data_IF_807787873435
#
_entry.id   IF_807787873435
#
_cell.length_a   1.000
_cell.length_b   1.000
_cell.length_c   1.000
_cell.angle_alpha   90.00
_cell.angle_beta   90.00
_cell.angle_gamma   90.00
#
_symmetry.space_group_name_H-M   'P 1'
#
loop_
_entity.id
_entity.type
_entity.pdbx_description
1 polymer ?
#
# COMPACT_ATOMS: atom_id res chain seq x y z
N UNK A 1 22.45 -5.95 0.02
CA UNK A 1 22.12 -5.06 1.37
C UNK A 1 21.35 -5.67 2.54
N UNK A 2 20.30 -5.71 1.96
CA UNK A 2 19.34 -6.44 2.89
C UNK A 2 19.98 -8.08 3.71
N UNK A 3 20.10 -9.04 2.93
CA UNK A 3 20.93 -9.88 3.31
C UNK A 3 21.84 -9.79 4.08
N UNK A 4 22.82 -8.79 3.48
CA UNK A 4 24.13 -8.70 4.59
C UNK A 4 23.88 -8.13 6.28
N UNK A 5 22.21 -7.21 6.27
CA UNK A 5 22.27 -6.90 7.02
C UNK A 5 21.40 -8.10 8.48
N UNK A 6 20.40 -9.12 7.50
CA UNK A 6 20.01 -10.01 8.21
C UNK A 6 21.38 -11.07 8.32
N UNK A 7 21.98 -11.56 8.05
CA UNK A 7 23.41 -12.03 8.27
C UNK A 7 24.37 -11.58 9.16
N UNK A 8 24.30 -10.53 9.26
CA UNK A 8 24.72 -9.71 10.72
C UNK A 8 23.97 -9.81 12.16
N UNK A 9 22.21 -9.79 11.74
CA UNK A 9 21.60 -9.65 12.60
C UNK A 9 21.45 -11.26 13.35
N UNK A 10 21.95 -12.11 12.39
CA UNK A 10 22.15 -13.86 12.87
C UNK A 10 23.10 -14.04 13.37
N UNK A 11 24.35 -13.26 13.39
CA UNK A 11 25.97 -13.10 14.53
C UNK A 11 25.74 -12.30 15.67
N UNK A 12 24.84 -11.35 15.91
CA UNK A 12 24.62 -10.74 16.84
C UNK A 12 23.26 -11.24 17.70
N UNK A 13 22.44 -12.04 17.04
CA UNK A 13 21.84 -13.40 17.60
C UNK A 13 22.49 -14.32 18.11
N UNK A 14 23.59 -14.77 17.95
CA UNK A 14 24.51 -15.85 18.11
C UNK A 14 25.24 -15.41 19.07
N UNK A 15 25.25 -14.15 20.06
CA UNK A 15 25.86 -14.04 20.77
C UNK A 15 27.62 -13.12 20.59
N UNK A 16 27.50 -12.44 18.94
CA UNK A 16 28.95 -12.15 18.97
C UNK A 16 28.46 -10.62 19.25
N UNK A 17 29.21 -9.89 20.44
CA UNK A 17 29.18 -8.71 21.05
C UNK A 17 30.31 -7.74 20.10
N UNK A 18 31.04 -8.23 18.92
CA UNK A 18 32.01 -7.36 18.11
C UNK A 18 31.32 -5.61 18.29
N UNK A 19 31.88 -4.36 18.89
CA UNK A 19 31.62 -3.36 18.28
C UNK A 19 31.82 -3.13 17.20
N UNK A 20 32.68 -3.92 15.86
CA UNK A 20 32.78 -3.70 14.91
C UNK A 20 31.47 -4.24 13.97
N UNK A 21 30.79 -5.06 14.41
CA UNK A 21 29.71 -6.16 13.37
C UNK A 21 28.45 -5.29 14.03
N UNK A 22 28.37 -4.64 15.05
CA UNK A 22 27.25 -3.88 15.62
C UNK A 22 27.05 -2.16 14.47
N UNK A 23 28.43 -1.74 14.36
CA UNK A 23 28.61 -0.46 14.02
C UNK A 23 28.41 -0.77 12.05
N UNK A 24 28.17 -1.95 11.63
CA UNK A 24 28.37 -2.57 10.29
C UNK A 24 26.90 -2.76 10.27
N UNK A 25 25.90 -3.68 11.24
CA UNK A 25 24.39 -3.72 11.15
C UNK A 25 24.18 -2.20 11.17
N UNK A 26 24.44 -1.80 12.55
CA UNK A 26 23.72 0.04 12.39
C UNK A 26 23.62 0.59 11.17
N UNK A 27 24.81 0.14 10.53
CA UNK A 27 24.71 1.34 9.01
C UNK A 27 23.43 0.64 7.66
N UNK A 28 23.17 -0.65 7.79
CA UNK A 28 22.68 -1.84 6.99
C UNK A 28 21.08 -2.06 7.69
N UNK A 29 20.75 -1.66 9.01
CA UNK A 29 19.69 -1.75 9.51
C UNK A 29 18.54 -1.55 8.86
N UNK A 30 18.74 -0.31 8.42
CA UNK A 30 17.74 -0.18 7.03
C UNK A 30 16.88 -1.07 6.14
N UNK A 31 18.03 -1.34 5.54
CA UNK A 31 17.90 -2.35 4.19
C UNK A 31 17.37 -4.18 4.77
N UNK A 32 17.16 -4.09 5.95
CA UNK A 32 16.68 -5.26 6.92
C UNK A 32 15.34 -6.12 6.14
N UNK A 33 14.31 -4.73 5.98
CA UNK A 33 13.31 -5.39 5.66
C UNK A 33 12.75 -5.71 4.57
N UNK A 34 14.30 -5.37 3.24
CA UNK A 34 14.00 -5.63 2.02
C UNK A 34 14.83 -7.36 1.96
N UNK A 35 15.36 -7.86 3.19
CA UNK A 35 15.97 -8.87 3.41
C UNK A 35 14.97 -10.05 3.56
N UNK A 36 13.76 -9.41 4.41
CA UNK A 36 12.95 -10.15 4.80
C UNK A 36 12.05 -10.66 3.66
N UNK A 37 11.86 -9.81 2.63
CA UNK A 37 11.44 -10.42 1.42
C UNK A 37 11.88 -11.87 0.54
N UNK A 38 12.74 -12.09 1.23
CA UNK A 38 13.51 -13.56 0.26
C UNK A 38 12.90 -14.61 1.64
N UNK A 39 12.75 -14.24 2.55
CA UNK A 39 11.72 -15.01 3.56
C UNK A 39 11.09 -16.04 3.44
N UNK A 40 10.04 -15.40 2.42
CA UNK A 40 8.86 -16.14 1.33
C UNK A 40 9.55 -17.53 0.02
N UNK A 41 11.21 -17.20 -0.23
CA UNK A 41 11.67 -18.01 -0.87
C UNK A 41 12.77 -19.07 -0.19
N UNK A 42 13.17 -18.76 0.80
CA UNK A 42 14.45 -19.17 1.64
C UNK A 42 13.84 -19.21 3.15
N UNK A 43 14.13 -20.42 3.51
CA UNK A 43 14.46 -20.37 5.31
C UNK A 43 15.59 -19.03 5.61
N UNK A 44 16.39 -19.56 5.17
CA UNK A 44 18.15 -18.73 4.80
C UNK A 44 18.08 -17.66 3.89
N UNK A 45 17.76 -16.57 4.32
CA UNK A 45 18.06 -15.24 3.27
C UNK A 45 19.53 -14.95 3.06
N UNK A 46 20.20 -15.46 3.55
CA UNK A 46 22.02 -15.98 3.30
C UNK A 46 22.04 -16.59 1.97
N UNK A 47 21.56 -17.29 1.96
CA UNK A 47 21.98 -18.86 1.07
C UNK A 47 20.70 -17.70 -0.26
N UNK A 48 20.15 -17.50 -0.66
CA UNK A 48 19.07 -17.27 -1.40
C UNK A 48 20.15 -16.74 -3.10
N UNK A 49 19.57 -17.72 -3.67
CA UNK A 49 20.03 -17.73 -5.33
C UNK A 49 19.83 -16.81 -5.56
N UNK A 50 20.48 -16.52 -6.99
CA UNK A 50 20.56 -15.20 -7.98
C UNK A 50 18.89 -15.49 -8.45
N UNK A 51 18.65 -16.95 -8.82
CA UNK A 51 17.09 -16.63 -9.38
C UNK A 51 15.37 -16.75 -8.55
N UNK A 52 15.85 -16.47 -7.21
CA UNK A 52 15.33 -16.33 -5.57
C UNK A 52 15.03 -14.89 -5.72
N UNK A 53 16.14 -13.83 -5.44
CA UNK A 53 16.32 -12.41 -5.49
C UNK A 53 15.79 -11.86 -6.57
N UNK A 54 16.00 -12.49 -8.42
CA UNK A 54 15.11 -11.83 -9.40
C UNK A 54 13.87 -11.98 -9.12
N UNK A 55 13.03 -13.03 -8.35
CA UNK A 55 11.63 -13.69 -8.15
C UNK A 55 11.18 -12.84 -7.53
N UNK A 56 11.94 -12.63 -6.27
CA UNK A 56 11.29 -11.44 -5.00
C UNK A 56 11.48 -10.28 -4.98
N UNK A 57 12.20 -9.82 -6.37
CA UNK A 57 12.72 -8.31 -6.35
C UNK A 57 11.01 -7.89 -7.39
N UNK A 58 10.66 -9.04 -8.76
CA UNK A 58 9.90 -8.62 -9.38
C UNK A 58 7.97 -8.66 -8.85
N UNK A 59 8.07 -9.92 -7.60
CA UNK A 59 7.06 -9.47 -6.59
C UNK A 59 6.92 -8.91 -5.33
N UNK A 60 7.87 -8.56 -5.02
CA UNK A 60 7.60 -6.54 -4.25
C UNK A 60 7.45 -5.41 -5.38
N UNK A 61 6.98 -5.65 -6.62
CA UNK A 61 5.99 -5.14 -7.46
C UNK A 61 4.39 -5.07 -7.12
N UNK A 62 3.79 -4.47 -6.63
CA UNK A 62 2.32 -4.76 -6.62
C UNK A 62 1.87 -4.59 -8.04
N UNK A 63 0.73 -5.33 -8.17
CA UNK A 63 -0.11 -5.27 -9.59
C UNK A 63 -0.38 -3.81 -9.77
N UNK A 64 -0.28 -3.28 -10.67
CA UNK A 64 -0.53 -1.29 -11.20
C UNK A 64 -1.72 -1.78 -11.76
N UNK A 65 -2.70 -2.71 -11.98
CA UNK A 65 -3.68 -2.45 -13.39
C UNK A 65 -4.97 -2.29 -12.29
N UNK A 66 -4.71 -3.09 -10.97
CA UNK A 66 -6.08 -2.96 -10.25
C UNK A 66 -5.79 -1.23 -9.79
N UNK A 67 -4.67 -0.85 -8.89
CA UNK A 67 -4.25 0.38 -8.27
C UNK A 67 -4.84 1.26 -9.58
N UNK A 68 -3.88 1.54 -10.48
CA UNK A 68 -5.15 2.55 -11.67
C UNK A 68 -6.62 2.74 -11.58
N UNK A 69 -7.25 1.53 -11.78
CA UNK A 69 -8.42 1.37 -12.22
C UNK A 69 -9.00 1.82 -10.78
N UNK A 70 -8.82 1.58 -9.40
CA UNK A 70 -9.47 1.78 -8.46
C UNK A 70 -9.31 3.63 -8.26
N UNK A 71 -8.46 4.04 -8.37
CA UNK A 71 -7.90 5.15 -8.73
C UNK A 71 -8.61 6.17 -9.25
N UNK A 72 -8.79 5.05 -10.56
CA UNK A 72 -9.85 6.12 -11.86
C UNK A 72 -11.56 6.17 -11.13
N UNK A 73 -11.76 5.52 -10.77
CA UNK A 73 -13.16 4.74 -9.94
C UNK A 73 -13.51 5.98 -8.87
N UNK A 74 -12.69 6.17 -8.55
CA UNK A 74 -12.31 7.20 -7.03
C UNK A 74 -12.18 8.80 -7.22
N UNK A 75 -11.75 9.02 -8.18
CA UNK A 75 -11.66 10.23 -8.96
C UNK A 75 -12.63 10.32 -8.97
N UNK A 76 -13.44 9.34 -10.32
CA UNK A 76 -14.83 9.56 -11.36
C UNK A 76 -15.67 10.08 -9.86
N UNK A 77 -16.03 9.40 -9.09
CA UNK A 77 -16.96 9.57 -8.18
C UNK A 77 -16.56 10.97 -7.62
N UNK A 78 -15.34 11.16 -7.06
CA UNK A 78 -15.41 12.56 -6.57
C UNK A 78 -15.89 13.72 -7.36
N UNK A 79 -15.57 13.71 -8.59
CA UNK A 79 -15.57 14.75 -9.56
C UNK A 79 -17.02 14.98 -9.77
N UNK A 80 -17.68 13.60 -9.76
CA UNK A 80 -19.29 13.80 -10.10
C UNK A 80 -19.98 14.26 -8.71
N UNK A 81 -19.62 14.15 -7.44
CA UNK A 81 -20.10 14.13 -6.30
C UNK A 81 -19.92 15.89 -6.44
N UNK A 82 -18.37 16.27 -6.54
CA UNK A 82 -18.49 17.50 -6.30
C UNK A 82 -19.41 18.60 -7.45
N UNK A 83 -19.70 17.91 -8.84
CA UNK A 83 -21.11 18.75 -10.01
C UNK A 83 -22.23 18.40 -9.05
N UNK A 84 -22.65 17.31 -8.10
CA UNK A 84 -23.76 17.16 -7.63
C UNK A 84 -24.00 18.29 -6.83
N UNK A 85 -22.94 18.11 -6.08
CA UNK A 85 -23.04 18.90 -4.54
C UNK A 85 -23.06 20.80 -5.55
N UNK A 86 -22.24 20.92 -6.51
CA UNK A 86 -22.16 22.35 -6.51
C UNK A 86 -23.35 22.68 -7.62
N UNK A 87 -23.55 22.12 -8.23
CA UNK A 87 -24.47 22.62 -9.29
C UNK A 87 -26.10 22.28 -7.86
N UNK A 88 -26.26 21.97 -7.10
CA UNK A 88 -27.42 21.70 -5.82
C UNK A 88 -26.78 23.04 -4.87
N UNK A 89 -26.17 23.54 -5.04
CA UNK A 89 -25.81 24.70 -4.13
C UNK A 89 -25.82 26.04 -5.09
N UNK A 90 -25.47 25.59 -5.93
CA UNK A 90 -25.94 27.16 -7.19
C UNK A 90 -27.56 27.01 -6.98
N UNK A 91 -28.32 26.43 -7.24
CA UNK A 91 -29.82 26.18 -7.51
C UNK A 91 -29.95 26.56 -5.63
N UNK A 92 -29.61 26.39 -4.91
CA UNK A 92 -30.39 27.01 -3.67
C UNK A 92 -29.31 28.75 -3.42
N UNK A 93 -28.65 29.54 -3.92
CA UNK A 93 -28.09 30.57 -3.80
C UNK A 93 -28.83 31.37 -4.63
N UNK A 94 -29.23 30.51 -5.88
CA UNK A 94 -30.29 31.05 -6.71
C UNK A 94 -31.97 31.51 -6.35
N UNK A 95 -32.24 30.77 -5.30
CA UNK A 95 -33.48 30.24 -4.70
C UNK A 95 -34.07 29.43 -5.72
N UNK A 96 -33.94 29.02 -6.51
CA UNK A 96 -34.43 28.12 -7.68
C UNK A 96 -34.29 26.41 -7.24
N UNK A 97 -34.96 26.04 -5.78
CA UNK A 97 -34.59 24.80 -5.23
C UNK A 97 -35.94 23.99 -5.46
N UNK A 98 -35.41 22.70 -5.98
CA UNK A 98 -36.75 22.02 -6.70
C UNK A 98 -37.22 21.95 -8.42
N UNK A 99 -37.04 23.13 -8.59
CA UNK A 99 -37.21 23.32 -9.98
C UNK A 99 -36.77 22.26 -11.53
N UNK A 100 -34.91 21.83 -11.18
CA UNK A 100 -34.49 20.91 -12.13
C UNK A 100 -34.48 19.95 -11.80
N UNK A 101 -35.42 18.97 -11.90
CA UNK A 101 -35.83 17.95 -11.71
C UNK A 101 -34.89 16.45 -11.99
N UNK A 102 -33.93 16.92 -12.66
CA UNK A 102 -32.97 16.03 -12.96
C UNK A 102 -31.45 15.88 -12.15
N UNK A 103 -31.71 17.50 -11.43
CA UNK A 103 -30.76 17.43 -10.44
C UNK A 103 -30.77 16.77 -8.96
N UNK A 104 -32.50 16.52 -9.00
CA UNK A 104 -32.66 15.86 -7.41
C UNK A 104 -32.64 14.42 -7.79
N UNK A 105 -32.97 14.01 -9.40
CA UNK A 105 -32.79 12.47 -9.37
C UNK A 105 -31.28 12.27 -9.43
N UNK A 106 -30.30 13.28 -10.00
CA UNK A 106 -29.02 13.07 -9.80
C UNK A 106 -28.61 13.25 -8.56
N UNK A 107 -29.39 13.75 -7.50
CA UNK A 107 -28.60 13.62 -6.36
C UNK A 107 -29.47 12.32 -5.33
N UNK A 108 -30.58 11.95 -6.32
CA UNK A 108 -30.78 10.74 -5.48
C UNK A 108 -29.81 9.44 -5.67
N UNK A 109 -29.59 9.34 -7.22
CA UNK A 109 -29.02 8.57 -7.28
C UNK A 109 -27.61 8.28 -7.45
N UNK A 110 -26.77 9.24 -6.48
CA UNK A 110 -25.46 10.03 -5.92
C UNK A 110 -25.20 9.21 -4.50
N UNK A 111 -26.22 9.10 -4.42
CA UNK A 111 -26.30 8.57 -2.87
C UNK A 111 -25.22 7.54 -2.63
N UNK A 112 -25.31 6.05 -3.43
CA UNK A 112 -24.13 5.23 -3.52
C UNK A 112 -22.58 5.59 -3.77
N UNK A 113 -22.30 6.71 -4.21
CA UNK A 113 -20.80 6.97 -4.95
C UNK A 113 -19.72 7.37 -3.76
N UNK A 114 -20.03 8.44 -2.19
CA UNK A 114 -19.24 8.41 -1.43
C UNK A 114 -18.75 6.83 -1.08
N UNK A 115 -19.63 5.86 -0.69
CA UNK A 115 -19.01 4.48 -0.43
C UNK A 115 -18.11 4.29 -1.32
N UNK A 116 -18.78 4.08 -2.94
CA UNK A 116 -17.66 2.89 -3.79
C UNK A 116 -16.85 4.29 -3.54
N UNK A 117 -16.77 5.38 -3.52
CA UNK A 117 -15.43 6.38 -3.58
C UNK A 117 -13.98 5.95 -1.99
N UNK A 118 -15.04 5.78 -1.38
CA UNK A 118 -13.86 5.53 0.21
C UNK A 118 -13.57 3.71 -0.07
N UNK A 119 -14.37 3.34 -0.50
CA UNK A 119 -14.05 1.81 -0.61
C UNK A 119 -12.60 1.61 -1.42
N UNK A 120 -12.84 2.39 -2.83
CA UNK A 120 -11.86 2.65 -3.63
C UNK A 120 -10.83 3.41 -3.14
N UNK A 121 -10.76 4.28 -1.99
CA UNK A 121 -9.70 4.90 -1.59
C UNK A 121 -9.15 3.89 -0.52
N UNK A 122 -9.51 3.37 0.17
CA UNK A 122 -9.35 2.41 1.10
C UNK A 122 -8.28 1.24 0.34
N UNK A 123 -8.89 0.80 -0.87
CA UNK A 123 -8.33 -0.26 -1.71
C UNK A 123 -6.63 0.11 -2.30
N UNK A 124 -7.12 1.72 -2.62
CA UNK A 124 -5.98 2.25 -3.38
C UNK A 124 -4.80 2.43 -2.13
N UNK A 125 -4.62 3.04 -1.07
CA UNK A 125 -4.24 3.37 0.41
C UNK A 125 -3.72 2.07 0.53
N UNK A 126 -4.44 0.81 0.59
CA UNK A 126 -3.58 -0.29 1.09
C UNK A 126 -2.85 -0.94 0.40
N UNK A 127 -3.59 -1.28 -0.71
CA UNK A 127 -2.58 -2.04 -1.63
C UNK A 127 -2.20 -1.64 -2.16
N UNK A 128 -1.74 -0.06 -2.37
CA UNK A 128 -0.59 0.52 -2.76
C UNK A 128 0.35 0.12 -1.75
N UNK A 129 0.64 -0.17 -1.08
CA UNK A 129 1.50 -0.30 0.04
C UNK A 129 2.03 -1.78 -0.03
N UNK A 130 1.62 -2.59 -0.31
CA UNK A 130 1.71 -4.20 -0.68
C UNK A 130 3.51 -4.09 -1.83
N UNK A 131 3.95 -4.58 -1.17
CA UNK A 131 4.23 -5.88 -0.20
C UNK A 131 4.44 -5.71 1.27
N UNK A 132 4.16 -4.42 1.79
CA UNK A 132 4.94 -4.12 3.06
C UNK A 132 3.50 -3.89 4.32
N UNK A 133 3.44 -4.61 5.29
CA UNK A 133 2.82 -4.40 6.11
C UNK A 133 3.12 -3.07 7.30
N UNK A 134 4.39 -3.09 7.03
CA UNK A 134 4.89 -1.73 7.93
C UNK A 134 6.03 -1.02 6.92
N UNK A 135 6.10 0.20 5.74
CA UNK A 135 6.25 0.49 4.59
C UNK A 135 8.54 0.43 4.82
N UNK A 136 8.91 -1.02 3.97
CA UNK A 136 10.29 -1.02 4.43
C UNK A 136 11.18 -1.53 5.56
N UNK A 137 9.85 -1.79 6.15
CA UNK A 137 10.29 -2.45 7.53
C UNK A 137 10.12 -4.02 7.27
N UNK A 138 8.68 -4.65 7.22
CA UNK A 138 8.12 -5.57 7.59
C UNK A 138 6.98 -6.42 6.46
N UNK A 139 7.96 -6.91 5.71
CA UNK A 139 6.61 -7.67 4.76
C UNK A 139 5.61 -8.32 5.34
N UNK A 140 4.55 -8.08 4.39
CA UNK A 140 3.53 -8.90 4.35
C UNK A 140 2.66 -10.40 5.07
N UNK A 141 4.13 -11.12 4.01
CA UNK A 141 4.18 -12.54 4.07
C UNK A 141 4.91 -13.42 5.30
N UNK A 142 5.65 -12.02 6.10
CA UNK A 142 5.93 -12.41 7.51
C UNK A 142 5.24 -11.81 8.24
N UNK A 143 4.74 -10.79 8.21
CA UNK A 143 3.71 -10.44 9.41
C UNK A 143 2.21 -11.24 10.33
N UNK A 144 2.57 -12.61 9.11
CA UNK A 144 1.36 -13.21 9.88
C UNK A 144 0.96 -14.24 11.06
N UNK A 145 0.70 -14.38 11.49
CA UNK A 145 0.65 -15.56 12.28
C UNK A 145 0.43 -16.80 12.59
N UNK A 146 1.16 -17.69 12.70
CA UNK A 146 1.59 -19.07 12.53
C UNK A 146 0.83 -19.87 13.11
N UNK A 147 -0.78 -20.09 12.44
CA UNK A 147 -1.96 -21.24 12.98
C UNK A 147 -1.41 -22.65 12.35
#
# INVERSE_FOLDING_TARGET
NGMKAYQLLEELRGGNTDPAVRAEFNKTKQDLGYGMLLKRYTPNVSDATEAQIQLATKDSIPRVAPLYFAFRIMVACGVLMLLIIGLSFLSVVRGRIGQKKWLLRAALYGLPLPWIAVEAGWFVAEYGRQPWAIGEVLPTAVANSSL
#
